data_IF_926130608989
#
_entry.id   IF_926130608989
#
_cell.length_a   1.000
_cell.length_b   1.000
_cell.length_c   1.000
_cell.angle_alpha   90.00
_cell.angle_beta   90.00
_cell.angle_gamma   90.00
#
_symmetry.space_group_name_H-M   'P 1'
#
loop_
_entity.id
_entity.type
_entity.pdbx_description
1 polymer ?
#
# COMPACT_ATOMS: atom_id res chain seq x y z
N UNK A 1 -3.69 -3.26 16.99
CA UNK A 1 -3.91 -3.76 15.83
C UNK A 1 -5.04 -2.34 15.71
N UNK A 2 -6.06 -2.35 15.56
CA UNK A 2 -7.43 -1.81 15.60
C UNK A 2 -7.09 -0.11 16.17
N UNK A 3 -6.53 -0.09 17.00
CA UNK A 3 -6.17 1.71 17.92
C UNK A 3 -5.56 2.05 17.17
N UNK A 4 -4.32 2.31 16.45
CA UNK A 4 -4.03 3.32 15.93
C UNK A 4 -4.35 3.58 14.14
N UNK A 5 -4.92 3.02 13.66
CA UNK A 5 -5.79 2.78 12.06
C UNK A 5 -4.56 2.33 11.53
N UNK A 6 -5.01 2.13 10.15
CA UNK A 6 -4.11 0.73 9.37
C UNK A 6 -2.90 1.42 9.03
N UNK A 7 -3.05 2.61 8.57
CA UNK A 7 -1.64 3.96 8.11
C UNK A 7 -0.49 3.59 9.20
N UNK A 8 -1.08 3.87 10.35
CA UNK A 8 0.15 3.66 11.57
C UNK A 8 0.92 2.41 11.70
N UNK A 9 0.12 1.57 11.42
CA UNK A 9 0.23 0.38 11.73
C UNK A 9 1.19 -0.32 10.98
N UNK A 10 1.00 0.16 9.02
CA UNK A 10 1.62 0.06 7.73
C UNK A 10 2.83 0.71 8.34
N UNK A 11 2.89 1.85 8.72
CA UNK A 11 4.07 2.39 8.93
C UNK A 11 5.09 2.37 10.08
N UNK A 12 4.65 1.59 11.12
CA UNK A 12 5.52 0.50 11.95
C UNK A 12 6.02 -0.60 11.80
N UNK A 13 5.21 -1.19 10.80
CA UNK A 13 5.43 -2.47 10.51
C UNK A 13 5.97 -2.67 8.82
N UNK A 14 6.68 -3.20 8.26
CA UNK A 14 6.81 -3.00 6.90
C UNK A 14 6.87 -4.25 6.21
N UNK A 15 6.38 -5.51 7.09
CA UNK A 15 5.94 -7.36 7.05
C UNK A 15 4.80 -6.80 6.09
N UNK A 16 3.68 -6.09 7.09
CA UNK A 16 2.95 -5.87 7.09
C UNK A 16 1.89 -4.75 6.10
N UNK A 17 2.93 -3.54 6.36
CA UNK A 17 3.16 -2.62 4.65
C UNK A 17 3.40 -2.81 3.16
N UNK A 18 3.87 -4.68 3.29
CA UNK A 18 4.16 -4.98 2.03
C UNK A 18 2.57 -5.45 1.71
N UNK A 19 1.98 -5.84 2.70
CA UNK A 19 0.42 -6.58 2.90
C UNK A 19 -0.56 -5.41 1.79
N UNK A 20 -0.70 -4.28 2.02
CA UNK A 20 -1.13 -3.25 1.37
C UNK A 20 -0.93 -3.27 -0.53
N UNK A 21 -2.31 -3.77 -1.11
CA UNK A 21 -2.64 -4.08 -2.36
C UNK A 21 -2.96 -2.56 -3.25
N UNK A 22 -4.48 -2.19 -2.73
CA UNK A 22 -4.82 -0.95 -2.95
C UNK A 22 -5.05 0.23 -1.88
N UNK A 23 -5.58 1.32 -2.42
CA UNK A 23 -5.62 2.58 -1.74
C UNK A 23 -6.65 3.43 -2.04
N UNK A 24 -7.14 4.03 -2.12
CA UNK A 24 -8.13 5.42 -2.78
C UNK A 24 -8.22 5.30 -4.36
N UNK A 25 -8.37 4.00 -5.11
CA UNK A 25 -8.30 4.41 -6.37
C UNK A 25 -7.01 3.84 -6.98
N UNK A 26 -5.55 3.94 -6.28
CA UNK A 26 -4.28 3.91 -6.48
C UNK A 26 -3.89 2.23 -6.10
N UNK A 27 -3.23 1.85 -6.98
CA UNK A 27 -2.88 -0.02 -7.06
C UNK A 27 -1.34 0.45 -6.70
N UNK A 28 -0.84 -0.55 -5.19
CA UNK A 28 0.48 -0.29 -4.72
C UNK A 28 1.24 -1.74 -4.83
N UNK A 29 0.42 -2.89 -5.10
CA UNK A 29 1.24 -4.09 -5.90
C UNK A 29 1.65 -4.13 -7.34
N UNK A 30 2.74 -3.75 -7.36
CA UNK A 30 3.84 -3.33 -8.60
C UNK A 30 3.66 -4.72 -9.14
N UNK A 31 4.17 -6.02 -9.57
CA UNK A 31 3.26 -7.16 -9.97
C UNK A 31 2.37 -7.26 -10.38
N UNK A 32 0.97 -6.99 -9.87
CA UNK A 32 -0.43 -6.85 -10.33
C UNK A 32 -0.43 -5.81 -11.53
N UNK A 33 0.28 -4.64 -10.99
CA UNK A 33 -0.04 -3.66 -11.95
C UNK A 33 0.73 -4.29 -13.75
N UNK A 34 1.79 -4.49 -13.33
CA UNK A 34 3.23 -5.30 -14.82
C UNK A 34 2.08 -6.10 -15.15
N UNK A 35 1.51 -7.28 -14.59
CA UNK A 35 0.48 -8.52 -15.53
C UNK A 35 -0.46 -7.67 -16.18
N UNK A 36 -1.44 -6.90 -15.70
CA UNK A 36 -2.33 -5.65 -16.05
C UNK A 36 -2.86 -4.58 -16.47
N UNK A 37 -1.10 -4.34 -17.24
CA UNK A 37 -0.58 -2.83 -17.64
C UNK A 37 -1.58 -1.30 -16.62
N UNK A 38 -1.70 -1.77 -15.74
CA UNK A 38 -2.27 -0.84 -14.60
C UNK A 38 -1.09 0.27 -14.19
N UNK A 39 -1.26 1.06 -14.05
CA UNK A 39 -0.42 2.20 -13.35
C UNK A 39 -0.22 1.67 -11.82
N UNK A 40 1.13 1.75 -11.35
CA UNK A 40 1.13 1.63 -9.61
C UNK A 40 1.62 2.67 -9.38
N UNK A 41 1.36 2.75 -8.11
CA UNK A 41 1.79 3.75 -7.14
C UNK A 41 2.89 3.31 -6.08
N UNK A 42 3.89 3.81 -5.61
CA UNK A 42 5.06 3.45 -4.23
C UNK A 42 4.28 3.57 -3.21
N UNK A 43 4.36 2.28 -2.45
CA UNK A 43 3.60 2.22 -0.85
C UNK A 43 4.17 3.16 -0.07
N UNK A 44 4.99 3.62 -0.39
CA UNK A 44 5.79 4.98 0.63
C UNK A 44 4.69 6.55 0.19
N UNK A 45 4.47 6.48 -1.22
CA UNK A 45 3.47 8.27 -1.77
C UNK A 45 2.13 7.53 -0.92
N UNK A 46 1.36 6.35 -0.80
CA UNK A 46 0.22 6.28 0.02
C UNK A 46 0.39 6.10 1.29
N UNK A 47 1.39 6.18 1.77
CA UNK A 47 1.47 6.19 3.18
C UNK A 47 1.94 7.73 3.82
N UNK A 48 2.13 8.73 3.01
CA UNK A 48 2.79 9.97 2.89
C UNK A 48 1.70 11.01 3.09
N UNK A 49 0.68 10.36 2.37
CA UNK A 49 -0.80 11.05 2.55
C UNK A 49 -1.51 11.14 3.90
#
# INVERSE_FOLDING_TARGET
>A
LADKGWQQALREDRSLALGLNTHAGRLTNAPVGNAHGIENTKLEEVLAS
#
